data_IF_423941292398
#
_entry.id   IF_423941292398
#
_cell.length_a   1.000
_cell.length_b   1.000
_cell.length_c   1.000
_cell.angle_alpha   90.00
_cell.angle_beta   90.00
_cell.angle_gamma   90.00
#
_symmetry.space_group_name_H-M   'P 1'
#
loop_
_entity.id
_entity.type
_entity.pdbx_description
1 polymer ?
#
# COMPACT_ATOMS: atom_id res chain seq x y z
N UNK A 1 -11.49 -6.50 0.98
CA UNK A 1 -10.17 -5.73 -0.04
C UNK A 1 -9.53 -7.54 -0.48
N UNK A 2 -8.87 -6.63 -1.43
CA UNK A 2 -7.80 -7.86 -2.59
C UNK A 2 -6.85 -7.00 -2.31
N UNK A 3 -5.29 -8.04 -2.75
CA UNK A 3 -4.44 -6.88 -3.15
C UNK A 3 -3.35 -8.14 -3.44
N UNK A 4 -2.56 -7.72 -4.12
CA UNK A 4 -1.68 -8.90 -5.22
C UNK A 4 -0.33 -7.80 -5.59
N UNK A 5 0.80 -8.58 -5.80
CA UNK A 5 1.90 -8.26 -6.29
C UNK A 5 1.82 -8.15 -7.88
N UNK A 6 1.09 -8.99 -8.58
CA UNK A 6 0.77 -9.07 -9.38
C UNK A 6 -0.59 -8.21 -10.22
N UNK A 7 0.05 -7.15 -11.03
CA UNK A 7 -1.27 -6.53 -11.64
C UNK A 7 -2.46 -6.78 -12.34
N UNK A 8 -1.57 -8.01 -13.02
CA UNK A 8 -2.54 -8.23 -13.78
C UNK A 8 -4.01 -9.33 -12.73
N UNK A 9 -3.64 -9.74 -11.81
CA UNK A 9 -4.68 -10.25 -10.92
C UNK A 9 -5.91 -9.23 -10.49
N UNK A 10 -5.04 -8.00 -10.11
CA UNK A 10 -5.96 -6.68 -10.00
C UNK A 10 -6.75 -6.89 -11.02
N UNK A 11 -6.19 -6.60 -12.00
CA UNK A 11 -6.85 -5.90 -13.52
C UNK A 11 -8.00 -7.29 -13.61
N UNK A 12 -7.76 -8.47 -13.51
CA UNK A 12 -8.52 -9.93 -13.68
C UNK A 12 -10.11 -9.64 -12.65
N UNK A 13 -9.87 -9.51 -11.45
CA UNK A 13 -10.21 -9.03 -10.36
C UNK A 13 -11.30 -7.79 -10.25
N UNK A 14 -11.12 -6.74 -10.99
CA UNK A 14 -11.77 -5.63 -11.01
C UNK A 14 -12.61 -5.73 -12.17
N UNK A 15 -12.85 -6.79 -13.22
CA UNK A 15 -13.41 -7.21 -14.00
C UNK A 15 -14.44 -8.32 -13.46
N UNK A 16 -14.22 -9.07 -12.57
CA UNK A 16 -14.96 -10.27 -11.91
C UNK A 16 -16.28 -9.95 -10.91
N UNK A 17 -14.91 -8.79 -10.17
CA UNK A 17 -15.82 -8.58 -9.02
C UNK A 17 -15.42 -6.98 -8.56
N UNK A 18 -15.98 -6.30 -9.49
CA UNK A 18 -15.77 -4.59 -9.23
C UNK A 18 -15.96 -3.69 -7.92
N UNK A 19 -17.06 -4.47 -7.03
CA UNK A 19 -17.38 -4.35 -5.75
C UNK A 19 -16.57 -4.41 -4.44
N UNK A 20 -15.60 -5.10 -5.01
CA UNK A 20 -14.43 -5.70 -4.06
C UNK A 20 -12.97 -4.49 -4.16
N UNK A 21 -13.21 -4.00 -3.00
CA UNK A 21 -12.01 -2.75 -2.77
C UNK A 21 -10.20 -3.75 -2.98
N UNK A 22 -9.30 -2.81 -3.72
CA UNK A 22 -8.52 -3.26 -4.32
C UNK A 22 -7.14 -2.35 -4.15
N UNK A 23 -5.72 -3.50 -3.86
CA UNK A 23 -4.57 -2.26 -3.97
C UNK A 23 -3.80 -3.32 -4.77
N UNK A 24 -2.13 -2.66 -5.13
CA UNK A 24 -1.01 -3.21 -5.83
C UNK A 24 -0.19 -3.44 -4.86
N UNK A 25 0.51 -4.72 -4.63
CA UNK A 25 1.49 -4.85 -3.79
C UNK A 25 2.71 -4.52 -4.40
N UNK A 26 3.90 -3.89 -3.64
CA UNK A 26 5.11 -3.34 -4.16
C UNK A 26 6.20 -3.36 -3.34
N UNK A 27 7.73 -3.52 -3.72
CA UNK A 27 8.56 -3.56 -2.64
C UNK A 27 9.92 -3.45 -3.83
N UNK A 28 11.12 -3.07 -3.03
CA UNK A 28 12.05 -2.15 -3.58
C UNK A 28 12.88 -3.27 -4.34
N UNK A 29 12.82 -4.49 -3.68
CA UNK A 29 13.63 -5.95 -3.73
C UNK A 29 12.83 -6.39 -4.96
N UNK A 30 11.98 -5.89 -5.98
CA UNK A 30 11.25 -6.52 -6.89
C UNK A 30 11.40 -6.04 -8.37
N UNK A 31 11.62 -6.87 -8.93
CA UNK A 31 11.89 -6.73 -10.71
C UNK A 31 11.42 -4.86 -11.16
N UNK A 32 12.44 -4.18 -11.71
CA UNK A 32 12.28 -2.86 -12.01
C UNK A 32 10.60 -2.36 -12.53
N UNK A 33 10.24 -3.68 -13.32
CA UNK A 33 8.86 -3.35 -14.00
C UNK A 33 7.97 -3.41 -12.87
N UNK A 34 8.17 -4.22 -11.83
CA UNK A 34 6.54 -4.12 -10.73
C UNK A 34 7.58 -3.43 -9.84
N UNK A 35 8.49 -3.04 -9.27
CA UNK A 35 8.76 -1.71 -8.40
C UNK A 35 7.95 -0.85 -8.44
N UNK A 36 8.72 0.14 -9.91
CA UNK A 36 8.12 1.39 -10.32
C UNK A 36 6.49 1.52 -10.82
N UNK A 37 5.80 -0.04 -10.69
CA UNK A 37 4.17 -0.40 -10.72
C UNK A 37 3.99 0.79 -12.18
N UNK A 38 4.71 0.70 -12.90
CA UNK A 38 4.37 1.18 -14.58
C UNK A 38 3.25 0.91 -14.81
N UNK A 39 2.65 0.03 -14.60
CA UNK A 39 1.24 -0.79 -15.21
C UNK A 39 -0.05 -0.29 -14.49
N UNK A 40 0.26 0.47 -13.03
CA UNK A 40 -0.58 0.88 -12.60
C UNK A 40 -1.90 1.91 -13.15
N UNK A 41 -1.55 3.12 -14.29
CA UNK A 41 -2.46 3.96 -14.72
C UNK A 41 -3.24 2.96 -15.41
N UNK A 42 -3.26 1.36 -15.92
CA UNK A 42 -3.91 0.94 -16.54
C UNK A 42 -4.66 -0.18 -16.25
N UNK A 43 -4.59 -0.50 -14.42
CA UNK A 43 -5.18 -1.12 -13.76
C UNK A 43 -6.04 -0.40 -12.27
N UNK A 44 -7.24 -0.31 -12.84
CA UNK A 44 -7.92 -0.10 -11.82
C UNK A 44 -8.04 -0.88 -10.22
N UNK A 45 -7.79 0.07 -9.47
CA UNK A 45 -7.60 0.02 -8.16
C UNK A 45 -7.94 1.21 -7.11
N UNK A 46 -8.05 1.47 -5.24
CA UNK A 46 -8.06 2.52 -4.61
C UNK A 46 -7.13 2.46 -4.10
N UNK A 47 -6.15 1.48 -3.52
CA UNK A 47 -4.67 1.44 -2.85
C UNK A 47 -4.05 0.86 -3.48
N UNK A 48 -3.13 1.58 -2.88
CA UNK A 48 -1.23 1.27 -3.39
C UNK A 48 -0.70 0.67 -2.02
N UNK A 49 0.14 -0.27 -2.26
CA UNK A 49 0.63 -0.95 -1.11
C UNK A 49 1.91 -1.41 -0.97
N UNK A 50 2.83 -0.21 -1.08
CA UNK A 50 4.32 -0.14 -0.81
C UNK A 50 5.09 -0.90 0.30
N UNK A 51 6.11 -1.77 0.27
CA UNK A 51 6.76 -1.71 1.23
C UNK A 51 7.19 -0.59 2.61
N UNK A 52 7.40 -0.66 3.49
CA UNK A 52 7.31 0.47 4.66
C UNK A 52 8.58 1.65 4.32
N UNK A 53 9.81 0.73 3.93
CA UNK A 53 10.69 1.86 3.41
C UNK A 53 10.62 2.73 1.97
N UNK A 54 9.79 2.32 1.50
CA UNK A 54 9.54 2.92 0.27
C UNK A 54 8.27 4.41 0.51
N UNK A 55 7.88 4.76 1.61
CA UNK A 55 6.63 5.85 2.09
C UNK A 55 7.70 6.62 2.71
N UNK A 56 7.11 7.50 2.06
CA UNK A 56 7.49 8.97 2.43
C UNK A 56 5.96 10.22 2.25
N UNK A 57 6.21 11.08 3.18
CA UNK A 57 4.51 11.93 3.30
C UNK A 57 4.71 12.72 1.70
N UNK A 58 5.75 13.18 1.30
CA UNK A 58 5.46 13.60 -0.46
C UNK A 58 4.69 11.77 -1.34
N UNK A 59 5.26 11.10 -1.52
CA UNK A 59 4.78 10.12 -1.69
C UNK A 59 3.27 10.09 -1.39
N UNK A 60 2.85 9.64 -0.15
CA UNK A 60 1.38 9.68 0.45
C UNK A 60 0.70 11.06 -0.27
N UNK A 61 1.37 12.05 0.08
CA UNK A 61 0.42 13.26 -0.73
C UNK A 61 0.02 13.25 -2.06
N UNK A 62 1.38 12.49 -2.91
CA UNK A 62 0.93 12.73 -4.29
C UNK A 62 0.02 11.77 -4.85
N UNK A 63 -0.22 10.39 -4.08
CA UNK A 63 -1.46 9.17 -4.46
C UNK A 63 -2.64 10.11 -3.80
N UNK A 64 -2.94 10.50 -2.42
CA UNK A 64 -4.03 11.27 -2.17
C UNK A 64 -4.71 12.26 -3.45
N UNK A 65 -3.86 13.35 -4.09
CA UNK A 65 -4.06 14.02 -4.78
C UNK A 65 -4.17 13.34 -6.31
N UNK A 66 -4.06 12.04 -6.35
CA UNK A 66 -4.83 11.33 -7.47
C UNK A 66 -6.03 10.36 -6.99
N UNK A 67 -6.33 10.30 -6.10
CA UNK A 67 -8.04 9.77 -5.41
C UNK A 67 -7.10 8.59 -4.92
N UNK A 68 -5.92 8.02 -4.52
CA UNK A 68 -5.46 6.80 -4.33
C UNK A 68 -5.22 6.87 -2.95
N UNK A 69 -5.56 5.99 -2.12
CA UNK A 69 -5.21 5.57 -0.94
C UNK A 69 -3.61 4.81 -0.60
N UNK A 70 -2.75 4.78 0.38
CA UNK A 70 -1.32 3.97 0.82
C UNK A 70 -1.84 3.19 2.03
N UNK A 71 -1.59 2.37 1.87
CA UNK A 71 -1.59 1.03 2.78
C UNK A 71 -0.03 0.72 2.80
N UNK A 72 0.47 0.26 3.58
CA UNK A 72 2.21 0.40 4.24
C UNK A 72 2.19 -1.71 4.98
N UNK A 73 3.31 -2.14 4.45
CA UNK A 73 3.76 -3.28 5.17
C UNK A 73 4.94 -3.45 4.88
N UNK A 74 5.81 -4.65 5.67
CA UNK A 74 5.42 -4.93 7.23
C UNK A 74 5.55 -3.67 8.33
N UNK A 75 5.34 -3.65 8.72
CA UNK A 75 5.64 -2.62 9.95
C UNK A 75 5.91 -3.07 11.41
N UNK A 76 6.50 -3.33 12.22
CA UNK A 76 7.01 -3.87 13.12
C UNK A 76 8.03 -3.07 14.61
N UNK A 77 8.45 -2.10 13.63
CA UNK A 77 9.54 -1.32 14.70
C UNK A 77 8.58 0.08 14.45
N UNK A 78 8.20 0.63 16.23
CA UNK A 78 7.93 1.24 16.55
C UNK A 78 7.69 2.60 16.41
N UNK A 79 9.39 3.45 15.99
CA UNK A 79 9.61 4.31 15.19
C UNK A 79 8.86 4.86 14.03
N UNK A 80 8.59 3.21 12.77
CA UNK A 80 8.42 3.39 11.35
C UNK A 80 6.70 3.57 11.55
N UNK A 81 6.48 3.03 12.87
CA UNK A 81 4.75 3.21 12.99
C UNK A 81 4.29 4.41 13.20
N UNK A 82 5.37 5.48 14.23
CA UNK A 82 4.92 6.67 14.56
C UNK A 82 5.14 7.66 12.84
N UNK A 83 6.28 7.08 12.48
CA UNK A 83 6.81 7.72 11.40
C UNK A 83 5.75 7.60 10.07
N UNK A 84 5.47 6.30 10.08
CA UNK A 84 4.62 6.31 9.13
C UNK A 84 3.25 6.63 9.60
N UNK A 85 2.47 6.36 10.19
CA UNK A 85 1.29 7.55 10.57
C UNK A 85 1.56 8.86 10.55
N UNK A 86 2.63 9.72 10.92
CA UNK A 86 2.58 11.21 10.53
C UNK A 86 2.57 11.06 8.96
N UNK A 87 3.58 10.36 7.94
CA UNK A 87 3.13 10.19 6.91
C UNK A 87 1.41 10.50 6.48
N UNK A 88 0.58 9.77 7.10
CA UNK A 88 -0.79 9.99 6.89
C UNK A 88 -0.81 8.07 5.94
N UNK A 89 -0.45 7.69 6.30
CA UNK A 89 -0.80 6.10 5.64
C UNK A 89 -2.49 5.71 6.10
N UNK A 90 -3.32 5.21 5.61
CA UNK A 90 -4.44 5.24 5.24
C UNK A 90 -4.64 3.28 6.48
N UNK A 91 -3.58 2.46 6.23
CA UNK A 91 -3.65 1.37 6.71
C UNK A 91 -1.95 1.01 7.35
N UNK A 92 -1.56 0.50 8.14
CA UNK A 92 -0.71 -0.33 8.64
C UNK A 92 -0.85 -1.71 9.03
N UNK A 93 0.30 -2.35 8.06
CA UNK A 93 0.21 -3.86 8.00
C UNK A 93 1.43 -4.41 8.83
N UNK A 94 1.09 -5.22 10.04
CA UNK A 94 2.56 -5.29 10.59
C UNK A 94 1.95 -6.71 11.66
N UNK A 95 3.06 -7.40 12.58
CA UNK A 95 2.58 -8.87 12.44
C UNK A 95 1.93 -9.17 14.11
N UNK A 96 2.76 -7.75 14.81
CA UNK A 96 1.52 -8.18 16.25
C UNK A 96 0.25 -6.59 16.26
N UNK A 97 -0.34 -6.89 16.35
CA UNK A 97 -2.00 -5.52 16.04
C UNK A 97 -1.92 -4.94 17.91
N UNK A 98 -1.24 -6.14 19.02
CA UNK A 98 -1.03 -5.50 20.33
C UNK A 98 -0.07 -4.19 20.48
N UNK A 99 0.91 -4.54 19.98
CA UNK A 99 2.04 -3.64 19.94
C UNK A 99 1.80 -2.45 19.14
N UNK A 100 1.18 -3.02 18.07
CA UNK A 100 0.53 -1.21 17.12
C UNK A 100 -0.37 -0.28 18.46
N UNK A 101 -1.09 -1.35 18.48
CA UNK A 101 -2.26 -0.80 19.73
C UNK A 101 -1.40 0.00 20.87
N UNK A 102 -0.80 -0.37 21.45
CA UNK A 102 0.26 0.20 22.52
C UNK A 102 1.08 1.58 21.80
N UNK A 103 1.25 1.31 20.71
CA UNK A 103 2.33 2.89 20.40
C UNK A 103 1.42 3.53 19.62
N UNK A 104 0.66 3.07 18.44
CA UNK A 104 -0.13 4.23 17.70
C UNK A 104 -1.81 4.45 18.10
N UNK A 105 -2.01 3.39 18.82
CA UNK A 105 -3.46 3.54 19.46
C UNK A 105 -3.82 4.78 20.98
#
# INVERSE_FOLDING_TARGET
>A
MFSSFNPLSVRKLSQLAPEIPRGILYSADMPIHLRNVWLAPFVPHQFRHPHHSMVTAEYVQKLAAQGLRVNTWTVNEPDDMRRLTACGVNVLMGDSPKTMKEVIG
#
